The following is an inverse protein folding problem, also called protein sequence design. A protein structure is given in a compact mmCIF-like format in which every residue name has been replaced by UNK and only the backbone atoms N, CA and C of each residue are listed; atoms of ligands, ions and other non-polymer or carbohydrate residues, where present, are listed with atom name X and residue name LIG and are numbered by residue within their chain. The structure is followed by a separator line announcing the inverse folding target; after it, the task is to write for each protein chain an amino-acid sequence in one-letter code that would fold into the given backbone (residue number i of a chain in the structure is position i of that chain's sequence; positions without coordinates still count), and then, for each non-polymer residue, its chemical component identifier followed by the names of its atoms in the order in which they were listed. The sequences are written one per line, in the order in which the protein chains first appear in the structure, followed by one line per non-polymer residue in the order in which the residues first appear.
data_IF_747945092242
#
_entry.id   IF_747945092242
#
_cell.length_a   1.000
_cell.length_b   1.000
_cell.length_c   1.000
_cell.angle_alpha   90.00
_cell.angle_beta   90.00
_cell.angle_gamma   90.00
#
_symmetry.space_group_name_H-M   'P 1'
#
loop_
_entity.id
_entity.type
_entity.pdbx_description
1 polymer ?
#
# COMPACT_ATOMS: atom_id res chain seq x y z
N UNK A 1 16.32 12.55 3.79
CA UNK A 1 14.94 12.56 5.13
C UNK A 1 14.11 12.01 4.14
N UNK A 2 13.51 11.22 4.69
CA UNK A 2 13.29 10.57 5.95
C UNK A 2 12.24 9.25 5.24
N UNK A 3 13.10 8.04 4.82
CA UNK A 3 12.59 7.19 4.49
C UNK A 3 13.29 5.38 5.23
N UNK A 4 13.42 5.60 6.28
CA UNK A 4 14.38 4.86 7.07
C UNK A 4 13.04 4.27 8.28
N UNK A 5 12.72 3.26 8.26
CA UNK A 5 11.37 2.48 9.18
C UNK A 5 12.15 0.99 8.94
N UNK A 6 12.93 0.68 9.41
CA UNK A 6 13.28 -1.02 9.89
C UNK A 6 11.96 -1.79 11.41
N UNK A 7 12.28 -2.96 11.54
CA UNK A 7 13.07 -3.70 12.14
C UNK A 7 12.85 -4.97 12.05
N UNK A 8 13.33 -6.05 11.49
CA UNK A 8 12.79 -7.73 11.81
C UNK A 8 14.63 -7.98 12.27
N UNK A 9 14.45 -7.85 13.97
CA UNK A 9 16.01 -8.25 14.50
C UNK A 9 16.36 -9.61 14.93
N UNK A 10 16.45 -10.37 14.23
CA UNK A 10 16.74 -11.70 13.85
C UNK A 10 18.19 -12.25 14.63
N UNK A 11 18.05 -12.86 15.70
CA UNK A 11 18.93 -13.84 17.01
C UNK A 11 19.63 -14.46 15.87
N UNK A 12 20.82 -14.36 15.43
CA UNK A 12 21.66 -15.48 14.71
C UNK A 12 22.82 -14.57 14.65
N UNK A 13 23.69 -14.85 15.91
CA UNK A 13 24.91 -14.08 15.54
C UNK A 13 26.04 -13.40 14.95
N UNK A 14 25.10 -12.59 13.94
CA UNK A 14 26.38 -11.78 13.02
C UNK A 14 25.33 -11.26 12.31
N UNK A 15 24.22 -10.86 12.41
CA UNK A 15 23.00 -9.96 11.38
C UNK A 15 22.87 -8.33 12.52
N UNK A 16 23.46 -7.58 11.62
CA UNK A 16 23.57 -6.10 12.26
C UNK A 16 21.18 -5.17 12.74
N UNK A 17 21.21 -5.37 10.92
CA UNK A 17 20.05 -4.79 10.72
C UNK A 17 19.47 -5.34 9.11
N UNK A 18 18.16 -5.65 9.19
CA UNK A 18 17.69 -5.85 7.52
C UNK A 18 16.63 -4.67 7.22
N UNK A 19 16.82 -4.48 6.11
CA UNK A 19 16.63 -2.87 5.77
C UNK A 19 15.08 -4.23 4.85
N UNK A 20 13.77 -3.57 4.41
CA UNK A 20 12.99 -3.78 3.69
C UNK A 20 12.97 -2.47 2.40
N UNK A 21 12.77 -2.81 1.30
CA UNK A 21 12.46 -1.51 0.39
C UNK A 21 10.88 -1.36 0.83
N UNK A 22 10.85 -0.11 0.57
CA UNK A 22 9.38 0.78 0.65
C UNK A 22 9.40 1.56 -0.97
N UNK A 23 7.67 1.08 -1.26
CA UNK A 23 7.75 1.97 -2.72
C UNK A 23 6.69 2.66 -2.06
N UNK A 24 6.02 3.77 -2.83
CA UNK A 24 4.89 4.74 -3.49
C UNK A 24 4.10 4.11 -4.37
N UNK A 25 2.94 4.05 -4.09
CA UNK A 25 2.04 3.40 -5.10
C UNK A 25 0.81 4.38 -5.35
N UNK A 26 -0.07 4.44 -5.88
CA UNK A 26 -1.03 5.17 -6.73
C UNK A 26 -2.27 3.94 -6.95
N UNK A 27 -3.39 4.38 -5.89
CA UNK A 27 -4.75 3.71 -6.53
C UNK A 27 -5.21 4.47 -6.73
N UNK A 28 -6.34 4.12 -7.75
CA UNK A 28 -7.48 5.15 -8.68
C UNK A 28 -8.57 3.96 -8.10
N UNK A 29 -9.83 4.37 -7.38
CA UNK A 29 -11.29 3.60 -7.24
C UNK A 29 -12.01 4.65 -7.58
N UNK A 30 -13.45 3.94 -7.94
CA UNK A 30 -14.89 4.47 -7.43
C UNK A 30 -15.01 4.84 -5.90
N UNK A 31 -15.85 5.86 -5.88
CA UNK A 31 -15.81 6.25 -4.29
C UNK A 31 -16.61 5.08 -3.57
N UNK A 32 -17.52 4.80 -3.84
CA UNK A 32 -17.90 3.52 -3.53
C UNK A 32 -17.48 2.84 -2.36
N UNK A 33 -15.93 1.94 -3.40
CA UNK A 33 -14.82 1.01 -2.52
C UNK A 33 -14.08 1.55 -1.58
N UNK A 34 -13.97 3.44 -1.48
CA UNK A 34 -12.93 3.91 -0.55
C UNK A 34 -12.62 3.02 0.89
N UNK A 35 -13.70 2.73 1.60
CA UNK A 35 -13.43 2.17 2.53
C UNK A 35 -12.78 1.13 2.75
N UNK A 36 -13.16 -0.17 1.65
CA UNK A 36 -12.34 -1.53 1.15
C UNK A 36 -11.27 -1.59 1.32
N UNK A 37 -10.42 -0.11 0.40
CA UNK A 37 -9.23 0.22 -0.04
C UNK A 37 -8.64 0.39 0.95
N UNK A 38 -9.26 1.62 1.96
CA UNK A 38 -8.43 2.04 3.47
C UNK A 38 -8.25 0.92 4.28
N UNK A 39 -9.18 -0.04 4.20
CA UNK A 39 -8.78 -1.11 5.46
C UNK A 39 -7.79 -2.17 4.37
N UNK A 40 -7.76 -2.38 3.59
CA UNK A 40 -6.51 -3.28 2.71
C UNK A 40 -5.60 -2.75 3.03
N UNK A 41 -5.56 -1.31 2.42
CA UNK A 41 -3.97 -0.92 3.15
C UNK A 41 -3.64 -0.82 4.38
N UNK A 42 -4.65 -0.29 5.01
CA UNK A 42 -4.49 -0.86 6.53
C UNK A 42 -3.54 -1.99 6.98
N UNK A 43 -4.13 -3.34 6.69
CA UNK A 43 -3.93 -4.18 6.69
C UNK A 43 -2.36 -4.79 6.33
N UNK A 44 -1.86 -3.59 5.21
CA UNK A 44 -0.64 -3.93 4.53
C UNK A 44 0.35 -3.32 5.13
N UNK A 45 0.00 -2.67 6.35
CA UNK A 45 1.09 -1.56 6.90
C UNK A 45 1.04 -0.58 6.33
N UNK A 46 0.41 -0.48 5.16
CA UNK A 46 0.34 0.76 4.19
C UNK A 46 0.32 2.24 5.05
N UNK A 47 0.74 3.12 4.44
CA UNK A 47 0.63 4.63 5.51
C UNK A 47 0.07 5.15 4.36
N UNK A 48 -0.82 6.14 4.54
CA UNK A 48 -1.79 6.95 3.57
C UNK A 48 -0.95 8.55 3.53
N UNK A 49 -0.62 8.71 2.36
CA UNK A 49 0.53 10.04 2.06
C UNK A 49 -0.46 10.95 1.60
N UNK A 50 -1.42 10.71 0.81
CA UNK A 50 -2.40 11.80 -0.06
C UNK A 50 -3.88 10.39 -0.82
N UNK A 51 -4.82 11.27 -0.64
CA UNK A 51 -5.82 11.42 -0.74
C UNK A 51 -6.92 12.02 -1.72
N UNK A 52 -7.13 12.32 -3.04
CA UNK A 52 -7.91 13.30 -3.27
C UNK A 52 -9.07 12.61 -4.62
N UNK A 53 -9.66 13.37 -4.57
CA UNK A 53 -11.33 13.28 -5.27
C UNK A 53 -11.37 14.15 -6.32
N UNK A 54 -10.59 13.84 -7.65
CA UNK A 54 -10.98 14.47 -9.06
C UNK A 54 -11.95 14.64 -9.20
N UNK A 55 -12.98 14.12 -8.59
CA UNK A 55 -14.54 13.34 -9.43
C UNK A 55 -15.44 13.02 -7.93
N UNK A 56 -16.67 13.37 -8.15
CA UNK A 56 -17.45 12.64 -7.21
C UNK A 56 -17.48 10.99 -7.06
N UNK A 57 -17.03 10.65 -8.70
CA UNK A 57 -17.54 9.31 -8.53
C UNK A 57 -15.87 8.23 -8.23
N UNK A 58 -14.83 9.41 -8.10
CA UNK A 58 -13.51 8.71 -8.37
C UNK A 58 -12.41 9.50 -7.04
N UNK A 59 -11.85 8.43 -6.87
CA UNK A 59 -10.87 8.60 -5.83
C UNK A 59 -9.24 8.74 -6.25
N UNK A 60 -8.35 9.09 -5.82
CA UNK A 60 -6.38 8.85 -6.25
C UNK A 60 -6.33 8.71 -4.60
N UNK A 61 -5.89 7.51 -4.33
CA UNK A 61 -5.43 7.33 -2.79
C UNK A 61 -3.64 7.12 -3.69
N UNK A 62 -2.15 7.89 -2.63
CA UNK A 62 -0.83 7.99 -2.94
C UNK A 62 -0.63 6.88 -1.47
N UNK A 63 -0.35 5.96 -1.13
CA UNK A 63 0.36 5.10 -0.07
C UNK A 63 1.69 4.74 -0.48
N UNK A 64 1.87 4.74 0.94
CA UNK A 64 3.80 3.82 1.03
C UNK A 64 3.42 2.83 1.87
N UNK A 65 4.17 1.64 1.21
CA UNK A 65 3.90 0.01 1.96
C UNK A 65 5.24 -0.10 1.66
N UNK A 66 5.71 -1.16 1.94
CA UNK A 66 6.84 -2.24 2.03
C UNK A 66 6.58 -3.07 0.43
N UNK A 67 7.25 -3.48 0.19
CA UNK A 67 7.55 -3.65 -1.87
C UNK A 67 7.29 -5.24 -1.15
N UNK A 68 7.46 -5.84 -0.08
CA UNK A 68 7.16 -7.59 0.32
C UNK A 68 5.32 -8.06 0.26
N UNK A 69 4.59 -6.91 0.62
CA UNK A 69 3.03 -6.35 1.16
C UNK A 69 2.55 -6.88 -0.11
N UNK A 70 3.20 -5.66 -1.04
CA UNK A 70 2.61 -5.38 -2.35
C UNK A 70 2.62 -6.78 -3.26
N UNK A 71 3.83 -7.24 -3.42
CA UNK A 71 3.54 -8.63 -4.10
C UNK A 71 2.95 -9.89 -3.73
N UNK A 72 2.41 -9.51 -2.56
CA UNK A 72 2.00 -10.90 -1.96
C UNK A 72 0.33 -10.62 -2.02
N UNK A 73 -0.55 -11.23 -3.33
CA UNK A 73 -1.59 -11.00 -3.31
C UNK A 73 -2.71 -9.59 -3.08
N UNK A 74 -1.50 -8.22 -3.15
CA UNK A 74 -2.20 -7.17 -2.84
C UNK A 74 -3.20 -6.85 -3.86
N UNK A 75 -2.87 -7.17 -5.38
CA UNK A 75 -3.47 -6.70 -6.74
C UNK A 75 -5.08 -7.75 -6.65
N UNK A 76 -4.58 -8.99 -6.18
CA UNK A 76 -5.95 -9.78 -6.38
C UNK A 76 -6.94 -9.34 -5.69
N UNK A 77 -6.87 -9.02 -3.89
CA UNK A 77 -7.79 -8.59 -2.80
C UNK A 77 -8.09 -7.02 -3.58
N UNK A 78 -7.23 -6.16 -4.34
CA UNK A 78 -7.63 -4.98 -4.31
C UNK A 78 -8.76 -5.24 -5.83
N UNK A 79 -8.81 -5.60 -6.50
CA UNK A 79 -9.70 -6.25 -7.77
C UNK A 79 -11.00 -6.86 -6.67
N UNK A 80 -10.55 -7.84 -6.24
CA UNK A 80 -11.79 -8.03 -5.19
C UNK A 80 -12.89 -7.45 -4.82
N UNK A 81 -11.96 -6.50 -3.42
CA UNK A 81 -12.97 -5.51 -2.89
C UNK A 81 -13.49 -4.33 -4.07
N UNK A 82 -12.62 -4.19 -4.87
CA UNK A 82 -13.33 -2.92 -6.01
C UNK A 82 -14.37 -3.52 -7.15
N UNK A 83 -14.61 -4.60 -7.39
CA UNK A 83 -15.38 -5.91 -8.38
C UNK A 83 -14.15 -5.59 -9.32
N UNK A 84 -13.07 -5.67 -9.54
CA UNK A 84 -12.23 -4.96 -10.89
C UNK A 84 -12.40 -3.62 -11.13
N UNK A 85 -12.78 -2.52 -10.59
CA UNK A 85 -12.69 -1.24 -10.75
C UNK A 85 -11.59 -0.48 -10.75
N UNK A 86 -10.88 -0.90 -9.63
CA UNK A 86 -9.55 -0.37 -9.04
C UNK A 86 -8.40 -0.71 -10.10
N UNK A 87 -7.80 0.81 -10.41
CA UNK A 87 -6.25 0.20 -10.99
C UNK A 87 -4.81 0.72 -9.69
N UNK A 88 -4.08 0.11 -10.05
CA UNK A 88 -2.99 0.54 -8.97
C UNK A 88 -1.69 0.66 -10.46
N UNK A 89 -1.13 1.90 -9.54
CA UNK A 89 0.51 1.97 -10.20
C UNK A 89 1.38 2.27 -9.00
N UNK A 90 2.77 2.08 -9.36
CA UNK A 90 3.72 1.88 -8.64
C UNK A 90 4.82 2.65 -9.12
N UNK A 91 5.59 3.59 -8.41
CA UNK A 91 6.89 3.65 -8.57
C UNK A 91 8.06 3.60 -7.66
#
# INVERSE_FOLDING_TARGET
MSCSRAIYRVLATKIREIMEPWIIMTIVSPSDYVGGVISLCEQRRGVMKKMEYPTETRVIFEYELPLAELVYNFFDDLKTISSGFASLDYD
#
